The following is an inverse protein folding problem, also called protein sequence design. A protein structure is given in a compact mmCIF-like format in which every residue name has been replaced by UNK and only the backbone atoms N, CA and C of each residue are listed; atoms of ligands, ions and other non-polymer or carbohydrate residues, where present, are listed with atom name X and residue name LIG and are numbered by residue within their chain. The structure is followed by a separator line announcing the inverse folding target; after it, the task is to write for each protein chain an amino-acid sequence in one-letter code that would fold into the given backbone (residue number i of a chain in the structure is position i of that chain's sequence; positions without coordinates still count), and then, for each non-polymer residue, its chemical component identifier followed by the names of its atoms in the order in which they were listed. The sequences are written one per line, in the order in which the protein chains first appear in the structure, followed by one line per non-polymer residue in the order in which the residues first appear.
data_IF_381191146650
#
_entry.id   IF_381191146650
#
_cell.length_a   1.000
_cell.length_b   1.000
_cell.length_c   1.000
_cell.angle_alpha   90.00
_cell.angle_beta   90.00
_cell.angle_gamma   90.00
#
_symmetry.space_group_name_H-M   'P 1'
#
loop_
_entity.id
_entity.type
_entity.pdbx_description
1 polymer ?
#
# COMPACT_ATOMS: atom_id res chain seq x y z
N UNK A 1 16.47 -38.41 6.87
CA UNK A 1 17.28 -37.32 7.37
C UNK A 1 17.87 -36.58 6.48
N UNK A 2 18.64 -36.75 5.49
CA UNK A 2 18.90 -36.14 4.21
C UNK A 2 17.46 -35.06 4.15
N UNK A 3 16.78 -35.29 3.23
CA UNK A 3 15.43 -35.03 2.95
C UNK A 3 14.67 -33.60 4.44
N UNK A 4 15.07 -34.28 5.55
CA UNK A 4 14.60 -33.18 6.57
C UNK A 4 15.47 -32.16 6.62
N UNK A 5 16.92 -32.41 6.96
CA UNK A 5 17.58 -31.67 6.88
C UNK A 5 17.90 -30.72 5.75
N UNK A 6 17.51 -30.96 4.40
CA UNK A 6 17.69 -29.86 3.43
C UNK A 6 15.93 -29.25 3.25
N UNK A 7 15.24 -29.43 4.04
CA UNK A 7 14.32 -28.72 4.62
C UNK A 7 13.70 -27.56 5.25
N UNK A 8 14.81 -28.51 6.11
CA UNK A 8 15.13 -27.57 7.17
C UNK A 8 16.08 -25.92 7.07
N UNK A 9 16.92 -26.13 6.20
CA UNK A 9 17.97 -25.60 5.18
C UNK A 9 17.38 -24.53 4.21
N UNK A 10 16.36 -25.17 3.55
CA UNK A 10 15.42 -23.98 2.85
C UNK A 10 14.49 -23.31 3.77
N UNK A 11 13.59 -24.30 4.98
CA UNK A 11 13.19 -23.03 5.90
C UNK A 11 13.84 -22.12 6.29
N UNK A 12 14.97 -22.47 6.64
CA UNK A 12 15.78 -21.15 7.52
C UNK A 12 16.21 -19.98 6.51
N UNK A 13 16.61 -20.58 5.16
CA UNK A 13 16.99 -19.77 3.93
C UNK A 13 15.54 -19.04 3.64
N UNK A 14 14.58 -19.26 3.48
CA UNK A 14 13.18 -18.34 3.52
C UNK A 14 13.13 -17.66 4.18
N UNK A 15 13.24 -17.87 5.52
CA UNK A 15 12.81 -17.27 7.12
C UNK A 15 14.07 -15.84 6.64
N UNK A 16 15.39 -16.33 6.71
CA UNK A 16 16.25 -15.29 6.89
C UNK A 16 15.97 -14.02 5.38
N UNK A 17 15.33 -14.73 4.13
CA UNK A 17 14.91 -13.77 3.60
C UNK A 17 14.02 -12.50 3.61
N UNK A 18 12.66 -13.35 4.70
CA UNK A 18 11.93 -12.52 4.89
C UNK A 18 12.19 -11.49 6.13
N UNK A 19 12.83 -12.00 7.09
CA UNK A 19 13.36 -11.28 8.31
C UNK A 19 14.14 -10.19 7.38
N UNK A 20 15.20 -10.56 6.26
CA UNK A 20 16.13 -9.86 6.01
C UNK A 20 15.31 -8.17 5.11
N UNK A 21 14.11 -8.88 4.35
CA UNK A 21 13.56 -7.76 3.83
C UNK A 21 12.14 -7.09 4.40
N UNK A 22 12.50 -7.63 5.90
CA UNK A 22 11.08 -6.56 7.41
C UNK A 22 12.36 -5.51 7.36
N UNK A 23 13.55 -6.17 7.76
CA UNK A 23 14.93 -5.16 8.24
C UNK A 23 15.46 -4.08 7.09
N UNK A 24 15.31 -4.56 6.03
CA UNK A 24 15.62 -3.11 4.80
C UNK A 24 14.64 -2.09 4.57
N UNK A 25 13.10 -2.86 4.56
CA UNK A 25 12.13 -1.59 4.79
C UNK A 25 11.65 -1.39 6.40
N UNK A 26 12.44 -1.63 7.10
CA UNK A 26 12.32 -0.76 8.45
C UNK A 26 12.03 0.79 8.51
N UNK A 27 12.93 1.29 7.44
CA UNK A 27 12.05 2.72 7.23
C UNK A 27 11.46 3.27 6.33
N UNK A 28 11.05 2.16 6.00
CA UNK A 28 9.81 2.69 4.54
C UNK A 28 8.56 3.31 4.87
N UNK A 29 8.48 3.86 4.49
CA UNK A 29 6.83 4.40 5.00
C UNK A 29 5.31 3.65 4.67
N UNK A 30 4.84 3.52 5.49
CA UNK A 30 3.04 2.05 4.88
C UNK A 30 4.25 0.51 4.99
N UNK A 31 5.29 0.60 5.23
CA UNK A 31 5.63 -0.81 4.72
C UNK A 31 4.93 -1.44 6.30
N UNK A 32 4.75 -2.84 5.37
CA UNK A 32 3.84 -4.04 6.25
C UNK A 32 4.84 -5.17 6.19
N UNK A 33 5.44 -5.30 7.76
CA UNK A 33 5.87 -6.79 8.26
C UNK A 33 5.68 -7.94 7.54
N UNK A 34 6.44 -8.53 7.10
CA UNK A 34 5.96 -10.26 6.30
C UNK A 34 6.60 -11.44 7.49
N UNK A 35 6.00 -12.12 7.55
CA UNK A 35 5.99 -13.29 8.39
C UNK A 35 6.04 -14.85 7.73
N UNK A 36 7.17 -15.99 7.74
CA UNK A 36 7.03 -16.86 7.27
C UNK A 36 6.31 -18.22 7.93
N UNK A 37 5.07 -19.01 7.53
CA UNK A 37 4.42 -19.66 8.15
C UNK A 37 4.83 -20.94 7.60
N UNK A 38 5.23 -22.28 8.51
CA UNK A 38 5.84 -23.25 8.07
C UNK A 38 4.93 -23.89 8.52
N UNK A 39 4.63 -25.48 7.66
CA UNK A 39 3.78 -26.58 8.05
C UNK A 39 4.65 -27.45 8.52
N UNK A 40 4.13 -28.43 9.05
CA UNK A 40 5.21 -29.84 9.21
C UNK A 40 4.39 -30.82 7.82
N UNK A 41 5.68 -31.73 7.18
CA UNK A 41 5.07 -32.51 6.32
C UNK A 41 5.32 -33.99 6.80
N UNK A 42 3.88 -34.62 6.82
CA UNK A 42 3.25 -36.21 7.25
C UNK A 42 3.53 -37.05 5.94
N UNK A 43 4.20 -38.26 5.83
CA UNK A 43 4.10 -38.96 4.98
C UNK A 43 2.25 -39.51 4.87
N UNK A 44 1.45 -39.24 4.12
CA UNK A 44 0.24 -39.35 4.07
C UNK A 44 -0.07 -41.06 3.51
N UNK A 45 0.88 -41.90 3.72
CA UNK A 45 0.82 -43.11 2.91
C UNK A 45 -0.61 -44.37 4.30
N UNK A 46 -1.46 -44.43 3.53
CA UNK A 46 -2.75 -45.32 4.38
C UNK A 46 -2.07 -46.64 5.00
N UNK A 47 -1.00 -47.16 4.78
CA UNK A 47 -0.61 -47.98 5.09
C UNK A 47 0.38 -47.84 6.59
N UNK A 48 0.62 -46.37 6.66
CA UNK A 48 1.89 -46.27 7.94
C UNK A 48 0.82 -46.34 9.29
N UNK A 49 1.30 -46.69 9.78
CA UNK A 49 1.05 -46.80 11.68
C UNK A 49 1.26 -45.41 12.21
N UNK A 50 0.69 -44.56 12.61
CA UNK A 50 0.73 -43.01 12.83
C UNK A 50 1.91 -42.69 14.10
N UNK A 51 1.70 -44.47 14.93
CA UNK A 51 2.86 -44.27 16.05
C UNK A 51 4.21 -44.58 15.66
N UNK A 52 4.56 -44.99 14.54
CA UNK A 52 6.01 -44.95 13.88
C UNK A 52 6.28 -43.80 12.83
N UNK A 53 5.00 -43.23 12.27
CA UNK A 53 5.43 -42.10 11.07
C UNK A 53 6.39 -41.10 11.86
N UNK A 54 7.81 -41.10 10.94
CA UNK A 54 8.77 -39.95 11.19
C UNK A 54 7.73 -39.12 10.37
N UNK A 55 8.36 -38.02 10.88
CA UNK A 55 7.81 -36.17 9.68
C UNK A 55 9.13 -36.51 8.64
N UNK A 56 8.78 -35.54 7.60
CA UNK A 56 9.44 -35.65 6.54
C UNK A 56 9.81 -33.82 6.50
N UNK A 57 9.92 -33.08 7.59
CA UNK A 57 10.43 -32.23 7.48
C UNK A 57 9.74 -30.63 7.47
N UNK A 58 9.73 -29.77 7.43
CA UNK A 58 9.24 -28.66 6.86
C UNK A 58 9.09 -28.01 5.61
N UNK A 59 7.66 -27.55 5.48
CA UNK A 59 7.50 -26.44 4.55
C UNK A 59 7.19 -25.04 4.98
N UNK A 60 7.51 -24.18 3.78
CA UNK A 60 7.17 -23.07 3.36
C UNK A 60 5.41 -22.98 3.14
N UNK A 61 4.52 -22.54 3.69
CA UNK A 61 3.24 -22.96 3.71
C UNK A 61 2.57 -21.37 2.97
N UNK A 62 3.28 -20.34 3.51
CA UNK A 62 2.88 -19.05 2.76
C UNK A 62 3.76 -18.28 3.67
N UNK A 63 3.75 -16.87 3.08
CA UNK A 63 4.43 -15.59 3.50
C UNK A 63 3.39 -14.42 3.77
N UNK A 64 2.98 -14.52 5.05
CA UNK A 64 2.10 -13.92 5.22
C UNK A 64 2.03 -12.07 6.03
N UNK A 65 1.73 -11.36 5.62
CA UNK A 65 1.78 -10.05 5.89
C UNK A 65 0.46 -9.62 7.01
N UNK A 66 1.68 -8.60 7.98
CA UNK A 66 1.01 -8.12 9.14
C UNK A 66 0.03 -6.44 8.80
N UNK A 67 -0.62 -6.63 8.65
CA UNK A 67 -1.77 -5.42 8.47
C UNK A 67 -1.84 -4.60 9.32
N UNK A 68 -1.25 -4.91 11.28
CA UNK A 68 -1.64 -3.65 11.79
C UNK A 68 -0.67 -2.32 11.35
N UNK A 69 -1.85 -1.59 12.10
CA UNK A 69 -0.69 -0.03 12.05
C UNK A 69 0.44 0.32 12.25
N UNK A 70 1.32 0.77 11.42
CA UNK A 70 2.56 0.91 12.01
C UNK A 70 2.22 2.10 13.02
N UNK A 71 3.83 2.83 13.66
CA UNK A 71 3.74 4.12 14.42
C UNK A 71 3.23 5.57 13.46
N UNK A 72 2.66 6.85 13.83
CA UNK A 72 2.38 7.26 12.83
C UNK A 72 3.49 8.86 13.21
N UNK A 73 3.78 9.37 12.77
CA UNK A 73 5.34 10.49 12.77
C UNK A 73 4.49 11.69 11.95
N UNK A 74 4.65 12.80 13.01
CA UNK A 74 4.09 14.05 12.06
C UNK A 74 5.05 14.65 11.30
N UNK A 75 5.09 15.18 10.26
CA UNK A 75 5.89 15.44 9.44
C UNK A 75 5.92 17.04 8.65
N UNK A 76 4.89 17.27 9.19
CA UNK A 76 4.08 19.14 9.02
C UNK A 76 3.56 19.49 7.59
N UNK A 77 3.93 18.50 6.62
CA UNK A 77 3.44 18.69 5.59
C UNK A 77 2.04 17.68 5.52
N UNK A 78 1.42 19.14 5.00
CA UNK A 78 -0.25 18.55 4.28
C UNK A 78 -0.70 17.37 3.62
N UNK A 79 0.61 17.40 2.47
CA UNK A 79 0.28 16.70 1.53
C UNK A 79 0.32 15.37 2.10
N UNK A 80 1.37 14.95 3.07
CA UNK A 80 1.58 13.65 3.57
C UNK A 80 0.39 13.24 4.85
N UNK A 81 0.01 12.25 4.25
CA UNK A 81 -1.19 11.46 4.84
C UNK A 81 -0.98 10.13 5.49
N UNK A 82 -1.40 9.93 6.36
CA UNK A 82 -1.57 8.68 7.23
C UNK A 82 -3.35 8.31 7.09
N UNK A 83 -3.56 7.26 7.31
CA UNK A 83 -4.60 6.38 7.50
C UNK A 83 -4.92 5.86 8.62
N UNK A 84 -5.48 6.47 9.61
CA UNK A 84 -5.78 6.02 11.05
C UNK A 84 -7.26 4.92 11.14
N UNK A 85 -6.67 3.79 11.29
CA UNK A 85 -7.20 2.93 10.78
C UNK A 85 -7.00 1.61 9.50
N UNK A 86 -8.09 0.71 9.27
CA UNK A 86 -7.91 0.10 7.92
C UNK A 86 -8.20 0.58 6.93
N UNK A 87 -7.43 0.16 5.59
CA UNK A 87 -7.66 0.81 4.41
C UNK A 87 -6.31 1.11 3.75
N UNK A 88 -6.70 1.26 2.25
CA UNK A 88 -5.27 1.79 1.72
C UNK A 88 -6.18 2.79 0.42
N UNK A 89 -4.86 3.43 0.18
CA UNK A 89 -4.77 4.67 -0.80
C UNK A 89 -5.42 4.27 -1.86
N UNK A 90 -6.45 4.55 -2.55
CA UNK A 90 -6.70 4.12 -4.57
C UNK A 90 -5.61 5.40 -4.85
N UNK A 91 -4.78 4.06 -5.53
CA UNK A 91 -3.83 4.70 -6.67
C UNK A 91 -3.98 4.66 -8.13
N UNK A 92 -3.81 5.13 -9.24
CA UNK A 92 -3.62 5.14 -10.54
C UNK A 92 -2.77 5.53 -11.12
N UNK A 93 -2.24 4.17 -12.19
CA UNK A 93 -1.19 4.51 -13.19
C UNK A 93 -1.68 5.36 -14.23
N UNK A 94 -1.14 6.93 -14.19
CA UNK A 94 -1.75 8.15 -15.75
C UNK A 94 -1.57 7.04 -17.04
N UNK A 95 -0.65 6.10 -17.31
CA UNK A 95 -1.09 5.37 -18.23
C UNK A 95 -1.95 3.86 -17.95
N UNK A 96 -2.18 3.84 -17.04
CA UNK A 96 -3.08 2.86 -17.25
C UNK A 96 -4.72 2.88 -16.20
N UNK A 97 -5.24 1.86 -16.52
CA UNK A 97 -6.91 1.91 -16.03
C UNK A 97 -6.67 1.28 -14.48
N UNK A 98 -5.87 0.40 -14.63
CA UNK A 98 -6.08 -0.24 -13.18
C UNK A 98 -5.41 0.18 -12.17
N UNK A 99 -6.47 0.04 -10.88
CA UNK A 99 -6.21 0.51 -9.36
C UNK A 99 -5.47 0.19 -9.22
N UNK A 100 -4.11 0.69 -7.82
CA UNK A 100 -3.04 0.12 -7.37
C UNK A 100 -3.34 0.80 -6.19
N UNK A 101 -3.65 -0.23 -4.69
CA UNK A 101 -3.48 0.27 -3.57
C UNK A 101 -2.40 0.20 -2.53
N UNK A 102 -2.15 1.54 -2.12
CA UNK A 102 -1.14 1.51 -1.50
C UNK A 102 -1.05 2.21 0.36
N UNK A 103 -0.62 1.64 1.09
CA UNK A 103 -0.44 2.65 2.24
C UNK A 103 0.30 3.56 2.58
N UNK A 104 1.31 3.86 1.70
CA UNK A 104 2.23 5.05 1.82
C UNK A 104 1.76 6.14 1.20
N UNK A 105 1.25 7.34 2.19
CA UNK A 105 1.08 8.63 1.68
C UNK A 105 1.92 9.64 1.77
N UNK A 106 3.13 9.42 1.81
CA UNK A 106 4.09 10.50 0.97
C UNK A 106 3.96 11.08 -0.23
N UNK A 107 2.53 11.92 -0.54
CA UNK A 107 2.47 12.46 -1.80
C UNK A 107 3.03 13.41 -1.77
N UNK A 108 2.86 14.24 -2.94
CA UNK A 108 3.53 15.47 -3.89
C UNK A 108 2.26 15.99 -4.85
N UNK A 109 2.69 17.17 -5.21
CA UNK A 109 1.93 17.74 -6.35
C UNK A 109 2.98 17.75 -7.95
N UNK A 110 2.18 17.51 -8.73
CA UNK A 110 3.11 17.91 -9.86
C UNK A 110 2.90 18.78 -10.52
N UNK A 111 3.04 19.32 -11.60
CA UNK A 111 3.18 20.61 -12.09
C UNK A 111 1.81 20.73 -13.00
N UNK A 112 0.75 19.91 -13.15
CA UNK A 112 -0.50 20.00 -13.17
C UNK A 112 -1.41 19.83 -12.19
N UNK A 113 -0.31 20.36 -10.87
CA UNK A 113 -1.50 20.15 -9.95
C UNK A 113 -2.30 18.61 -9.12
N UNK A 114 -1.64 17.61 -9.83
CA UNK A 114 -2.70 16.32 -9.32
C UNK A 114 -1.54 15.76 -8.62
N UNK A 115 -2.23 14.87 -7.04
CA UNK A 115 -1.87 14.23 -5.95
C UNK A 115 -0.62 13.27 -6.85
N UNK A 116 0.22 13.13 -6.43
CA UNK A 116 0.79 11.81 -7.12
C UNK A 116 1.87 11.53 -6.05
N UNK A 117 2.21 9.95 -6.25
CA UNK A 117 2.85 9.28 -5.51
C UNK A 117 4.26 9.80 -5.62
N UNK A 118 5.41 9.42 -5.06
CA UNK A 118 7.18 9.53 -5.61
C UNK A 118 7.32 8.38 -6.72
N UNK A 119 6.47 7.45 -7.50
CA UNK A 119 6.38 6.77 -8.34
C UNK A 119 5.63 7.08 -9.50
N UNK A 120 4.91 8.41 -9.21
CA UNK A 120 4.00 8.78 -10.37
C UNK A 120 2.40 8.73 -10.59
N UNK A 121 2.23 8.02 -9.19
CA UNK A 121 -0.13 7.68 -9.47
C UNK A 121 -0.01 8.34 -8.94
N UNK A 122 -1.48 8.38 -9.35
CA UNK A 122 -2.33 9.85 -9.33
C UNK A 122 -2.98 9.21 -7.78
N UNK A 123 -3.20 9.82 -6.82
CA UNK A 123 -4.18 9.85 -5.37
C UNK A 123 -5.68 10.13 -6.20
N UNK A 124 -6.66 9.05 -6.46
CA UNK A 124 -7.68 9.54 -6.64
C UNK A 124 -8.94 9.55 -6.02
N UNK A 125 -9.85 10.14 -5.88
CA UNK A 125 -10.85 10.65 -5.03
C UNK A 125 -12.33 10.79 -5.51
N UNK A 126 -13.45 10.92 -4.93
CA UNK A 126 -14.70 11.19 -5.62
C UNK A 126 -15.26 12.59 -5.36
N UNK A 127 -16.12 12.98 -5.98
CA UNK A 127 -16.61 14.54 -6.23
C UNK A 127 -17.64 14.65 -5.01
N UNK A 128 -17.98 13.53 -4.54
CA UNK A 128 -19.37 13.95 -3.75
C UNK A 128 -19.08 12.83 -2.55
N UNK A 129 -19.28 13.40 -1.09
CA UNK A 129 -19.64 12.32 0.23
C UNK A 129 -20.35 11.11 0.22
N UNK A 130 -21.21 10.92 -1.08
CA UNK A 130 -22.09 9.53 -0.95
C UNK A 130 -21.12 8.59 -1.40
N UNK A 131 -19.62 8.56 -1.79
CA UNK A 131 -18.66 7.96 -2.11
C UNK A 131 -19.06 6.36 -2.81
N UNK A 132 -20.37 6.28 -3.42
CA UNK A 132 -20.55 5.11 -3.45
C UNK A 132 -20.37 4.70 -5.03
N UNK A 133 -20.02 5.01 -6.03
CA UNK A 133 -19.88 4.36 -7.32
C UNK A 133 -18.17 4.77 -7.41
N UNK A 134 -17.88 3.34 -8.00
CA UNK A 134 -16.23 3.33 -8.39
C UNK A 134 -16.36 4.06 -9.65
N UNK A 135 -17.33 4.34 -10.46
CA UNK A 135 -17.38 5.14 -11.55
C UNK A 135 -17.01 6.67 -11.59
N UNK A 136 -17.40 6.96 -10.22
CA UNK A 136 -17.12 8.56 -10.09
C UNK A 136 -15.53 8.73 -9.32
N UNK A 137 -14.56 8.11 -9.10
CA UNK A 137 -13.62 7.83 -8.91
C UNK A 137 -12.55 8.13 -10.27
N UNK A 138 -12.45 9.70 -9.71
CA UNK A 138 -11.28 10.45 -10.58
C UNK A 138 -10.20 10.87 -9.89
N UNK A 139 -9.11 11.24 -10.51
CA UNK A 139 -7.64 12.00 -10.28
C UNK A 139 -7.68 12.98 -9.37
N UNK A 140 -7.35 13.18 -8.17
CA UNK A 140 -7.37 14.11 -6.93
C UNK A 140 -6.61 15.32 -7.88
N UNK A 141 -7.07 16.22 -8.31
CA UNK A 141 -6.03 17.45 -9.08
C UNK A 141 -6.26 18.99 -7.84
N UNK A 142 -5.36 19.51 -7.81
CA UNK A 142 -5.31 20.31 -7.28
C UNK A 142 -4.47 21.38 -7.71
N UNK A 143 -4.92 22.68 -8.56
CA UNK A 143 -4.47 23.28 -9.91
C UNK A 143 -3.78 24.61 -8.77
N UNK A 144 -2.90 24.44 -9.35
CA UNK A 144 -1.84 25.94 -8.87
C UNK A 144 -1.87 27.54 -9.11
N UNK A 145 -2.51 27.30 -10.37
CA UNK A 145 -3.13 28.23 -10.99
C UNK A 145 -4.84 28.29 -11.40
N UNK A 146 -5.78 29.15 -11.43
CA UNK A 146 -7.05 28.86 -11.66
C UNK A 146 -7.09 30.28 -12.67
N UNK A 147 -7.52 30.33 -14.24
CA UNK A 147 -7.24 31.04 -14.64
C UNK A 147 -8.32 31.59 -15.50
N UNK A 148 -9.42 32.42 -14.73
CA UNK A 148 -10.63 32.88 -15.41
C UNK A 148 -10.35 33.59 -16.73
N UNK A 149 -10.74 32.42 -17.41
CA UNK A 149 -10.69 33.51 -19.46
C UNK A 149 -11.91 33.46 -19.60
N UNK A 150 -12.78 34.33 -19.69
CA UNK A 150 -14.26 35.21 -19.76
C UNK A 150 -15.18 34.60 -19.48
N UNK A 151 -15.41 34.33 -18.00
CA UNK A 151 -17.03 34.31 -18.18
C UNK A 151 -17.91 35.11 -19.32
N UNK A 152 -19.08 34.87 -19.94
CA UNK A 152 -19.81 35.30 -20.50
C UNK A 152 -20.52 36.15 -19.18
N UNK A 153 -21.37 37.18 -19.44
CA UNK A 153 -22.06 37.88 -18.82
C UNK A 153 -23.14 37.44 -17.81
N UNK A 154 -23.18 36.19 -18.04
CA UNK A 154 -24.01 35.18 -17.62
C UNK A 154 -23.29 34.16 -16.44
N UNK A 155 -21.98 34.25 -15.68
CA UNK A 155 -21.03 33.63 -15.12
C UNK A 155 -20.94 31.83 -15.22
N UNK A 156 -20.63 31.70 -16.69
CA UNK A 156 -20.40 30.64 -16.97
C UNK A 156 -19.28 30.66 -17.57
N UNK A 157 -17.87 29.78 -17.00
CA UNK A 157 -16.60 29.70 -17.91
C UNK A 157 -16.78 29.19 -19.04
N UNK A 158 -16.27 29.58 -20.00
CA UNK A 158 -15.83 29.34 -21.14
C UNK A 158 -15.31 28.45 -21.31
N UNK A 159 -15.41 27.34 -21.60
CA UNK A 159 -14.53 25.80 -22.02
C UNK A 159 -12.88 26.52 -22.33
N UNK A 160 -12.45 25.66 -22.09
CA UNK A 160 -11.03 24.80 -22.08
C UNK A 160 -11.08 24.02 -23.23
N UNK A 161 -9.85 24.00 -24.12
CA UNK A 161 -10.28 23.27 -25.38
C UNK A 161 -10.74 21.50 -25.67
N UNK A 162 -10.57 21.28 -24.63
CA UNK A 162 -11.61 19.40 -24.97
C UNK A 162 -13.35 19.67 -24.64
N UNK A 163 -13.71 19.83 -25.63
CA UNK A 163 -15.24 20.14 -25.76
C UNK A 163 -16.15 18.17 -25.68
N UNK A 164 -16.50 18.85 -24.35
CA UNK A 164 -18.09 17.66 -24.29
C UNK A 164 -18.13 16.98 -23.28
N UNK A 165 -17.40 17.55 -21.76
CA UNK A 165 -17.82 16.17 -20.56
C UNK A 165 -18.63 16.91 -20.13
N UNK A 166 -19.42 16.98 -19.11
CA UNK A 166 -20.85 17.63 -18.81
C UNK A 166 -19.99 17.38 -17.08
N UNK A 167 -19.05 16.73 -16.72
CA UNK A 167 -18.52 16.53 -15.15
C UNK A 167 -17.44 17.94 -15.24
N UNK A 168 -16.97 18.44 -15.92
CA UNK A 168 -15.72 18.96 -15.53
C UNK A 168 -16.28 20.46 -15.72
N UNK A 169 -17.47 20.95 -16.14
CA UNK A 169 -18.16 22.00 -16.04
C UNK A 169 -18.78 22.41 -14.74
N UNK A 170 -19.11 21.20 -13.90
CA UNK A 170 -19.27 21.11 -12.70
C UNK A 170 -18.22 21.84 -11.48
N UNK A 171 -16.57 21.49 -12.05
CA UNK A 171 -15.69 22.12 -11.54
C UNK A 171 -15.19 23.47 -11.88
N UNK A 172 -15.34 23.88 -13.17
CA UNK A 172 -15.44 25.23 -13.77
C UNK A 172 -15.94 26.12 -13.03
N UNK A 173 -17.78 25.61 -12.65
CA UNK A 173 -19.11 26.33 -11.97
C UNK A 173 -18.63 26.79 -11.04
N UNK A 174 -17.46 26.26 -9.81
CA UNK A 174 -16.98 26.15 -8.94
C UNK A 174 -16.23 27.48 -8.14
N UNK A 175 -15.96 27.86 -9.77
CA UNK A 175 -14.73 28.88 -9.57
C UNK A 175 -15.59 29.53 -10.34
N UNK A 176 -16.55 30.04 -10.38
CA UNK A 176 -17.32 31.46 -11.16
C UNK A 176 -16.88 32.43 -10.37
N UNK A 177 -16.03 33.42 -11.05
CA UNK A 177 -15.99 34.91 -10.32
C UNK A 177 -16.79 35.84 -10.62
N UNK A 178 -17.87 36.65 -10.25
CA UNK A 178 -19.02 37.50 -10.69
C UNK A 178 -17.91 38.96 -11.17
N UNK A 179 -16.70 38.99 -10.94
CA UNK A 179 -16.15 40.25 -11.10
C UNK A 179 -14.90 40.03 -12.46
N UNK A 180 -15.18 39.68 -13.12
CA UNK A 180 -14.41 39.82 -14.27
C UNK A 180 -13.12 38.51 -14.24
N UNK A 181 -12.44 38.53 -15.93
CA UNK A 181 -10.76 37.64 -15.74
C UNK A 181 -9.77 38.38 -14.75
N UNK A 182 -9.26 37.02 -14.40
CA UNK A 182 -7.83 37.40 -13.11
C UNK A 182 -7.10 35.36 -13.28
N UNK A 183 -5.97 35.78 -12.34
CA UNK A 183 -5.83 34.50 -11.96
C UNK A 183 -5.57 34.34 -10.74
N UNK A 184 -6.03 33.51 -10.19
CA UNK A 184 -6.54 33.17 -8.41
C UNK A 184 -4.88 31.95 -8.57
N UNK A 185 -4.24 32.46 -7.16
CA UNK A 185 -3.51 31.35 -7.38
C UNK A 185 -3.19 30.78 -5.99
N UNK A 186 -2.71 29.19 -5.82
CA UNK A 186 -2.88 28.37 -4.37
C UNK A 186 -1.76 29.28 -3.64
N UNK A 187 -3.18 29.21 -2.67
CA UNK A 187 -2.49 29.72 -0.99
C UNK A 187 -2.34 28.75 -0.24
N UNK A 188 -2.93 28.10 -0.13
CA UNK A 188 -3.02 26.81 0.76
C UNK A 188 -3.75 25.96 0.93
N UNK A 189 -3.32 24.48 0.87
CA UNK A 189 -4.05 23.12 1.01
C UNK A 189 -4.24 22.58 2.45
N UNK A 190 -5.53 22.21 2.94
CA UNK A 190 -6.20 21.43 3.65
C UNK A 190 -6.70 20.22 3.66
N UNK A 191 -6.57 19.47 4.43
CA UNK A 191 -7.22 18.08 4.19
C UNK A 191 -7.62 17.55 5.74
N UNK A 192 -9.19 17.50 5.58
CA UNK A 192 -10.13 17.64 6.48
C UNK A 192 -9.94 15.87 6.79
N UNK A 193 -10.27 15.40 8.42
CA UNK A 193 -9.90 13.75 8.31
C UNK A 193 -10.81 12.95 7.83
N UNK A 194 -12.18 13.29 6.89
CA UNK A 194 -13.09 12.78 6.44
C UNK A 194 -12.50 12.27 4.78
N UNK A 195 -11.24 12.84 5.11
CA UNK A 195 -10.37 13.23 3.34
C UNK A 195 -11.37 14.28 2.58
N UNK A 196 -11.26 15.88 2.42
CA UNK A 196 -11.77 16.25 2.17
C UNK A 196 -10.84 17.06 1.80
N UNK A 197 -9.86 17.22 0.55
CA UNK A 197 -9.25 18.20 -0.45
C UNK A 197 -10.04 19.83 -0.56
N UNK A 198 -9.45 20.09 0.15
CA UNK A 198 -9.59 21.74 0.19
C UNK A 198 -8.81 22.17 -0.29
N UNK A 199 -8.82 23.25 -1.05
CA UNK A 199 -7.75 24.64 -1.45
C UNK A 199 -8.06 25.90 -1.13
N UNK A 200 -7.30 26.82 -0.64
CA UNK A 200 -7.70 28.15 -0.58
C UNK A 200 -6.80 28.82 -1.46
N UNK A 201 -7.24 29.74 -1.94
CA UNK A 201 -6.73 30.73 -3.00
C UNK A 201 -6.35 31.67 -2.65
N UNK A 202 -5.64 32.59 -3.97
CA UNK A 202 -5.52 34.62 -3.65
C UNK A 202 -6.77 35.15 -3.13
N UNK A 203 -7.97 34.87 -3.28
CA UNK A 203 -9.26 34.95 -2.91
C UNK A 203 -9.81 35.36 -1.84
N UNK A 204 -9.21 34.61 -0.91
CA UNK A 204 -9.47 33.83 0.46
C UNK A 204 -10.87 33.17 0.56
N UNK A 205 -10.87 32.24 -0.28
CA UNK A 205 -12.18 31.48 -0.45
C UNK A 205 -11.64 29.74 -0.47
N UNK A 206 -12.39 28.92 -0.03
CA UNK A 206 -12.22 27.93 0.20
C UNK A 206 -12.92 26.89 -0.42
N UNK A 207 -12.09 26.32 -1.46
CA UNK A 207 -12.96 25.21 -2.35
C UNK A 207 -12.81 23.74 -2.08
N UNK A 208 -13.66 23.42 -1.67
CA UNK A 208 -13.70 21.30 -1.68
C UNK A 208 -13.75 20.71 -3.27
N UNK A 209 -12.20 20.42 -3.49
CA UNK A 209 -11.84 19.68 -5.02
C UNK A 209 -12.50 18.47 -5.07
N UNK A 210 -12.20 17.56 -4.16
CA UNK A 210 -12.90 16.25 -3.85
C UNK A 210 -12.35 14.91 -2.67
N UNK A 211 -12.89 14.33 -2.46
CA UNK A 211 -13.12 13.41 -1.59
C UNK A 211 -11.81 12.46 -1.45
N UNK A 212 -11.07 12.22 -0.91
CA UNK A 212 -10.25 10.62 -1.18
C UNK A 212 -10.51 9.67 -0.69
N UNK A 213 -10.35 8.90 -1.80
CA UNK A 213 -11.10 7.20 -1.66
C UNK A 213 -10.02 6.73 -0.99
N UNK A 214 -10.66 6.00 -0.07
CA UNK A 214 -9.70 4.67 0.63
C UNK A 214 -10.55 3.47 0.24
N UNK A 215 -9.58 2.58 -0.24
CA UNK A 215 -10.25 0.73 -0.85
C UNK A 215 -9.54 0.01 0.36
N UNK A 216 -10.91 -0.83 1.02
CA UNK A 216 -10.38 -1.98 2.24
C UNK A 216 -11.28 -2.99 1.26
N UNK A 217 -10.29 -4.06 1.70
CA UNK A 217 -10.58 -5.44 1.53
C UNK A 217 -11.66 -6.45 2.30
N UNK A 218 -12.05 -7.64 2.00
CA UNK A 218 -12.58 -8.44 3.09
C UNK A 218 -11.24 -9.36 3.52
N UNK A 219 -10.15 -9.04 2.45
CA UNK A 219 -8.77 -9.99 2.82
C UNK A 219 -7.89 -9.18 2.34
N UNK A 220 -6.85 -8.49 3.19
CA UNK A 220 -5.74 -8.14 2.82
C UNK A 220 -4.65 -8.80 3.08
N UNK A 221 -4.93 -9.70 3.44
CA UNK A 221 -3.81 -10.93 3.06
C UNK A 221 -3.46 -11.31 2.12
N UNK A 222 -4.91 -11.36 0.75
CA UNK A 222 -5.17 -11.89 -0.27
C UNK A 222 -4.34 -10.82 -1.48
N UNK A 223 -4.01 -9.73 -1.09
CA UNK A 223 -3.48 -8.21 -2.44
C UNK A 223 -1.89 -9.30 -2.27
N UNK A 224 -1.99 -8.65 -4.10
CA UNK A 224 -0.56 -9.04 -4.45
C UNK A 224 0.44 -7.51 -4.18
N UNK A 225 1.56 -8.00 -3.45
CA UNK A 225 2.59 -7.06 -3.57
C UNK A 225 3.41 -6.27 -5.47
N UNK A 226 2.82 -5.48 -5.65
CA UNK A 226 3.72 -4.83 -7.48
C UNK A 226 4.32 -4.06 -7.10
N UNK A 227 5.28 -3.92 -5.96
CA UNK A 227 6.18 -3.42 -6.15
C UNK A 227 6.42 -1.65 -5.21
N UNK A 228 7.66 -1.10 -4.80
CA UNK A 228 7.19 0.38 -4.30
C UNK A 228 6.01 0.80 -3.19
N UNK A 229 5.97 -0.34 -2.51
CA UNK A 229 5.03 -0.65 -1.03
C UNK A 229 3.48 -0.32 -2.18
N UNK A 230 3.23 -0.81 -3.31
CA UNK A 230 1.55 -0.91 -3.81
C UNK A 230 1.27 -2.52 -3.97
N UNK A 231 0.22 -2.59 -3.98
CA UNK A 231 -0.73 -3.74 -4.14
C UNK A 231 -1.97 -3.74 -4.86
N UNK A 232 -1.54 -4.95 -5.59
CA UNK A 232 -3.22 -5.16 -6.52
C UNK A 232 -3.90 -6.08 -6.17
N UNK A 233 -5.34 -5.96 -6.07
CA UNK A 233 -6.32 -6.87 -6.05
C UNK A 233 -6.32 -8.39 -6.84
N UNK A 234 -6.46 -9.45 -5.76
CA UNK A 234 -6.43 -10.74 -6.26
C UNK A 234 -7.96 -11.59 -6.14
N UNK A 235 -8.56 -12.38 -6.53
CA UNK A 235 -9.43 -13.41 -5.99
C UNK A 235 -9.24 -14.04 -4.79
N UNK A 236 -7.88 -13.53 -4.35
CA UNK A 236 -7.80 -14.25 -2.76
C UNK A 236 -8.24 -13.29 -1.63
N UNK A 237 -8.43 -12.09 -2.16
CA UNK A 237 -8.25 -10.60 -1.47
C UNK A 237 -9.92 -10.46 -1.24
N UNK A 238 -10.78 -10.97 -2.25
CA UNK A 238 -11.97 -10.19 -2.80
C UNK A 238 -11.94 -8.90 -3.93
N UNK A 239 -13.31 -8.48 -4.01
CA UNK A 239 -12.87 -7.06 -4.61
C UNK A 239 -12.79 -6.17 -3.99
N UNK A 240 -12.19 -5.08 -4.25
CA UNK A 240 -12.04 -3.54 -3.41
C UNK A 240 -13.40 -3.30 -3.24
N UNK A 241 -13.37 -2.49 -1.89
CA UNK A 241 -14.78 -1.98 -1.09
C UNK A 241 -14.09 -0.61 -1.21
N UNK A 242 -14.39 0.33 -2.26
CA UNK A 242 -13.85 1.85 -2.07
C UNK A 242 -15.41 3.13 -1.76
N UNK A 243 -14.88 3.43 -0.56
CA UNK A 243 -15.31 4.09 0.28
C UNK A 243 -14.83 5.95 0.21
N UNK A 244 -15.18 6.37 1.26
CA UNK A 244 -14.40 8.07 1.45
C UNK A 244 -14.33 7.70 3.44
N UNK A 245 -12.99 8.35 3.25
CA UNK A 245 -12.55 8.56 4.86
C UNK A 245 -13.38 8.72 6.21
N UNK A 246 -13.53 7.39 7.26
CA UNK A 246 -14.33 7.35 8.26
C UNK A 246 -16.02 6.86 7.87
N UNK A 247 -15.72 6.36 6.72
CA UNK A 247 -17.11 5.28 7.28
C UNK A 247 -16.60 3.89 7.68
N UNK A 248 -17.92 3.35 8.16
CA UNK A 248 -17.38 2.18 9.18
C UNK A 248 -16.25 1.20 9.04
N UNK A 249 -16.10 0.81 7.79
CA UNK A 249 -15.19 0.12 7.25
C UNK A 249 -13.83 0.53 6.72
N UNK A 250 -13.94 1.85 6.60
CA UNK A 250 -12.78 2.96 6.40
C UNK A 250 -11.76 3.82 7.81
N UNK A 251 -11.17 3.63 7.61
CA UNK A 251 -10.01 4.55 8.90
C UNK A 251 -10.25 6.04 8.38
N UNK A 252 -9.89 6.80 9.02
CA UNK A 252 -9.83 8.24 9.15
C UNK A 252 -8.37 8.56 8.65
N UNK A 253 -8.71 9.64 7.90
CA UNK A 253 -7.31 10.51 7.62
C UNK A 253 -6.53 11.25 8.21
N UNK A 254 -4.83 11.34 8.78
CA UNK A 254 -4.57 12.33 9.56
C UNK A 254 -3.63 12.81 8.78
N UNK A 255 -3.77 14.68 8.29
CA UNK A 255 -2.64 14.99 6.94
C UNK A 255 -1.79 15.38 8.09
N UNK A 256 -0.86 15.93 7.39
CA UNK A 256 0.59 16.31 8.08
C UNK A 256 1.83 14.91 9.09
N UNK A 257 0.74 13.97 8.58
CA UNK A 257 1.21 12.17 9.11
C UNK A 257 1.71 11.55 8.43
N UNK A 258 2.85 10.56 8.66
CA UNK A 258 2.94 9.70 8.14
C UNK A 258 3.34 7.96 8.24
N UNK A 259 2.98 7.45 8.00
CA UNK A 259 3.02 6.02 8.95
C UNK A 259 3.94 5.42 8.57
N UNK A 260 4.70 4.60 9.68
CA UNK A 260 5.88 4.20 9.81
C UNK A 260 5.84 2.93 9.44
N UNK A 261 7.00 1.80 9.17
CA UNK A 261 6.79 0.38 8.88
C UNK A 261 6.63 0.31 10.36
N UNK A 262 5.87 -0.93 10.39
CA UNK A 262 5.71 -2.02 11.62
C UNK A 262 6.28 -2.99 11.98
N UNK A 263 7.52 -2.45 11.78
CA UNK A 263 8.67 -3.45 11.99
C UNK A 263 9.44 -2.80 13.36
N UNK A 264 9.67 -3.68 14.12
CA UNK A 264 10.89 -3.71 15.27
C UNK A 264 12.33 -3.69 14.91
N UNK A 265 13.35 -2.96 14.03
CA UNK A 265 14.10 -3.65 14.24
C UNK A 265 15.02 -4.34 15.03
N UNK A 266 14.54 -4.36 15.93
CA UNK A 266 15.42 -5.11 17.51
C UNK A 266 14.94 -6.82 17.94
N UNK A 267 13.62 -7.03 17.43
CA UNK A 267 12.55 -8.54 17.26
C UNK A 267 13.24 -8.78 15.67
N UNK A 268 13.58 -8.30 14.56
CA UNK A 268 14.09 -8.69 13.31
C UNK A 268 15.21 -8.93 13.25
N UNK A 269 15.77 -8.34 13.90
CA UNK A 269 18.01 -8.66 14.02
C UNK A 269 17.64 -10.20 15.20
N UNK A 270 17.08 -9.83 16.50
CA UNK A 270 16.94 -11.32 17.16
C UNK A 270 16.62 -12.41 16.32
N UNK A 271 15.41 -12.38 15.70
CA UNK A 271 14.87 -13.57 14.25
C UNK A 271 15.76 -13.80 13.74
N UNK A 272 16.76 -12.57 13.18
CA UNK A 272 17.52 -12.73 12.29
C UNK A 272 19.11 -14.00 12.29
N UNK A 273 19.06 -13.58 13.74
CA UNK A 273 20.37 -13.66 14.39
C UNK A 273 19.66 -15.76 14.81
N UNK A 274 18.78 -16.02 15.06
CA UNK A 274 18.21 -16.92 14.92
C UNK A 274 18.19 -18.15 14.08
N UNK A 275 17.63 -17.65 13.07
CA UNK A 275 17.80 -18.28 11.64
C UNK A 275 18.77 -18.33 10.87
N UNK A 276 19.88 -17.68 11.34
CA UNK A 276 21.09 -17.77 11.00
C UNK A 276 21.92 -18.93 11.76
N UNK A 277 21.67 -19.07 12.89
CA UNK A 277 22.38 -19.96 13.72
C UNK A 277 21.33 -21.16 13.38
N UNK A 278 20.25 -21.27 13.02
CA UNK A 278 19.68 -22.74 13.00
C UNK A 278 19.98 -23.06 11.36
N UNK A 279 20.77 -22.13 10.26
CA UNK A 279 21.01 -22.64 9.04
C UNK A 279 22.74 -23.16 9.38
N UNK A 280 23.53 -22.14 9.91
CA UNK A 280 24.48 -23.09 10.27
C UNK A 280 24.70 -24.43 10.92
N UNK A 281 23.71 -24.58 11.77
CA UNK A 281 23.38 -25.98 12.88
C UNK A 281 23.05 -26.98 11.58
N UNK A 282 22.09 -26.75 10.76
CA UNK A 282 21.62 -27.31 10.03
C UNK A 282 22.67 -27.81 8.65
N UNK A 283 23.61 -26.92 8.17
CA UNK A 283 24.69 -26.94 7.17
C UNK A 283 26.08 -28.11 7.81
N UNK A 284 25.95 -27.60 9.23
CA UNK A 284 26.86 -28.93 9.58
C UNK A 284 26.46 -30.19 9.73
N UNK A 285 25.11 -30.40 10.17
CA UNK A 285 24.37 -31.69 10.37
C UNK A 285 24.56 -32.63 8.79
N UNK A 286 23.72 -31.29 7.69
CA UNK A 286 24.72 -31.85 6.04
C UNK A 286 26.10 -32.40 6.35
N UNK A 287 27.19 -31.84 6.47
CA UNK A 287 28.29 -31.80 6.31
C UNK A 287 28.39 -33.25 6.50
N UNK A 288 28.21 -33.30 8.19
CA UNK A 288 28.67 -34.61 8.59
C UNK A 288 27.57 -35.87 8.15
N UNK A 289 26.71 -35.99 7.76
CA UNK A 289 25.64 -36.54 6.99
C UNK A 289 26.69 -37.39 5.79
N UNK A 290 27.25 -36.18 4.86
CA UNK A 290 28.01 -36.46 3.34
C UNK A 290 28.85 -36.89 3.92
N UNK A 291 30.04 -36.53 5.29
CA UNK A 291 31.02 -37.19 4.94
C UNK A 291 30.89 -38.55 5.79
N UNK A 292 29.82 -39.05 6.70
CA UNK A 292 29.26 -40.71 6.73
C UNK A 292 29.38 -41.32 5.67
N UNK A 293 28.75 -40.66 4.91
CA UNK A 293 27.92 -41.19 3.72
C UNK A 293 29.28 -41.93 2.91
N UNK A 294 30.11 -40.53 2.56
CA UNK A 294 31.48 -40.66 2.10
C UNK A 294 31.86 -42.14 2.49
N UNK A 295 32.69 -41.68 3.72
CA UNK A 295 32.92 -42.66 4.62
C UNK A 295 32.71 -44.48 4.60
N UNK A 296 31.20 -44.86 4.22
CA UNK A 296 30.74 -45.55 3.64
C UNK A 296 31.08 -46.18 2.19
N UNK A 297 30.88 -45.10 1.38
CA UNK A 297 31.00 -45.85 0.08
C UNK A 297 32.29 -45.98 0.14
N UNK A 298 33.52 -45.17 0.32
CA UNK A 298 34.98 -45.48 0.22
C UNK A 298 35.56 -46.50 0.80
N UNK A 299 34.51 -47.48 1.65
CA UNK A 299 35.40 -48.76 2.56
C UNK A 299 34.17 -49.91 1.56
N UNK A 300 33.43 -49.91 0.37
CA UNK A 300 33.61 -50.59 -0.41
C UNK A 300 34.03 -50.80 -1.56
#
# INVERSE_FOLDING_TARGET
MLSVTMAALNASQKEMNVTSNNLANASTVGFKRSYANFGDVFSNDPASNPKTAVGAGVLLTSVARDTTAGALKATGRVTDLAIDGRGFFVTRDPAGTANTYSRAGNFSLDAQGFVVDPGGFQVMGFNDIAGTNSADLKPVQIPPVIDYTDADAEGVPLAGPDNGNPEELSLLQRFANPNGSGKIVLQGISISPKGEVQATYSDNKTYTLRFLAIGSFPNDGGLKATGNNRYTETGLSGAANLSIPGAPKAGNIMSGTLEQANVDITNELMDMIRSQQVYNGNARMLQTTIETVSRITDKI
#
